data_IF_815222293650
#
_entry.id   IF_815222293650
#
_cell.length_a   1.000
_cell.length_b   1.000
_cell.length_c   1.000
_cell.angle_alpha   90.00
_cell.angle_beta   90.00
_cell.angle_gamma   90.00
#
_symmetry.space_group_name_H-M   'P 1'
#
loop_
_entity.id
_entity.type
_entity.pdbx_description
1 polymer ?
#
# COMPACT_ATOMS: atom_id res chain seq x y z
N UNK A 1 -0.58 -15.26 4.59
CA UNK A 1 -1.13 -14.45 3.78
C UNK A 1 -2.66 -13.83 4.08
N UNK A 2 -3.07 -14.49 4.08
CA UNK A 2 -5.10 -14.04 4.80
C UNK A 2 -5.11 -12.69 5.66
N UNK A 3 -4.41 -13.00 7.20
CA UNK A 3 -4.53 -11.68 7.90
C UNK A 3 -4.47 -10.51 7.41
N UNK A 4 -3.34 -10.20 6.38
CA UNK A 4 -3.08 -8.93 6.24
C UNK A 4 -4.81 -8.02 5.16
N UNK A 5 -5.47 -9.23 4.75
CA UNK A 5 -6.48 -8.49 3.65
C UNK A 5 -7.60 -7.31 4.90
N UNK A 6 -7.51 -7.45 6.02
CA UNK A 6 -8.40 -6.83 7.13
C UNK A 6 -8.03 -5.63 7.08
N UNK A 7 -6.89 -5.37 7.23
CA UNK A 7 -6.59 -4.03 8.04
C UNK A 7 -6.08 -3.26 6.56
N UNK A 8 -5.91 -2.94 5.29
CA UNK A 8 -5.23 -2.16 4.33
C UNK A 8 -5.67 -0.90 4.61
N UNK A 9 -5.51 -0.12 5.27
CA UNK A 9 -6.39 1.31 5.39
C UNK A 9 -6.18 2.24 4.34
N UNK A 10 -5.28 1.92 2.39
CA UNK A 10 -5.51 2.42 1.16
C UNK A 10 -5.61 0.91 0.37
N UNK A 11 -6.95 1.56 -0.64
CA UNK A 11 -6.99 0.22 -1.43
C UNK A 11 -6.77 0.73 -2.77
N UNK A 12 -6.11 0.30 -3.56
CA UNK A 12 -6.17 0.55 -5.01
C UNK A 12 -6.99 1.86 -5.43
N UNK A 13 -7.85 2.10 -5.64
CA UNK A 13 -8.88 3.09 -5.63
C UNK A 13 -8.87 4.55 -4.63
N UNK A 14 -8.66 4.12 -3.31
CA UNK A 14 -7.91 5.41 -2.49
C UNK A 14 -6.51 5.64 -3.06
N UNK A 15 -5.66 5.27 -3.58
CA UNK A 15 -4.52 5.19 -4.04
C UNK A 15 -4.47 6.20 -5.48
N UNK A 16 -5.58 5.51 -6.06
CA UNK A 16 -6.04 6.35 -7.77
C UNK A 16 -6.18 7.67 -7.19
N UNK A 17 -7.28 7.95 -6.04
CA UNK A 17 -7.48 9.17 -5.47
C UNK A 17 -6.73 10.21 -5.09
N UNK A 18 -5.82 9.70 -4.17
CA UNK A 18 -4.29 9.88 -3.69
C UNK A 18 -3.43 10.74 -4.70
N UNK A 19 -3.27 9.86 -5.70
CA UNK A 19 -2.14 10.10 -6.60
C UNK A 19 -2.36 11.17 -7.67
N UNK A 20 -3.95 11.32 -8.31
CA UNK A 20 -4.52 12.17 -8.97
C UNK A 20 -4.45 13.19 -8.44
N UNK A 21 -4.70 13.68 -6.83
CA UNK A 21 -4.81 14.96 -6.38
C UNK A 21 -3.90 15.27 -5.97
N UNK A 22 -2.12 14.89 -6.21
CA UNK A 22 -0.82 14.90 -6.08
C UNK A 22 -0.30 15.56 -7.73
N UNK A 23 -1.34 15.27 -9.07
CA UNK A 23 -0.86 14.98 -10.44
C UNK A 23 -0.60 13.98 -11.15
N UNK A 24 -0.36 12.66 -10.44
CA UNK A 24 -0.41 11.56 -10.80
C UNK A 24 -1.08 10.85 -11.56
N UNK A 25 -2.03 10.88 -12.59
CA UNK A 25 -2.81 10.46 -12.97
C UNK A 25 -2.02 8.49 -13.51
N UNK A 26 -3.13 7.46 -12.73
CA UNK A 26 -2.99 5.86 -12.92
C UNK A 26 -4.17 5.52 -13.04
N UNK A 27 -4.10 4.28 -13.73
CA UNK A 27 -5.06 3.31 -13.86
C UNK A 27 -5.32 2.30 -12.81
N UNK A 28 -6.10 1.56 -12.34
CA UNK A 28 -6.22 0.93 -10.97
C UNK A 28 -5.96 -0.38 -11.52
N UNK A 29 -4.57 -0.79 -12.46
CA UNK A 29 -3.75 -1.95 -12.56
C UNK A 29 -2.51 -1.33 -11.82
N UNK A 30 -2.17 -0.12 -12.76
CA UNK A 30 -1.22 0.50 -11.80
C UNK A 30 -1.28 0.66 -10.54
N UNK A 31 -2.41 1.43 -10.09
CA UNK A 31 -2.54 1.76 -8.55
C UNK A 31 -2.50 0.42 -7.45
N UNK A 32 -2.90 -0.59 -8.30
CA UNK A 32 -2.62 -2.41 -7.53
C UNK A 32 -0.88 -2.10 -7.35
N UNK A 33 -0.32 -2.17 -8.64
CA UNK A 33 0.96 -2.45 -8.28
C UNK A 33 1.80 -1.76 -7.19
N UNK A 34 1.27 -0.43 -7.39
CA UNK A 34 1.79 0.88 -6.14
C UNK A 34 1.18 0.47 -5.21
N UNK A 35 0.36 -0.08 -4.16
CA UNK A 35 -0.07 -0.22 -3.55
C UNK A 35 0.65 -1.60 -2.64
N UNK A 36 0.84 -2.70 -3.22
CA UNK A 36 1.31 -3.63 -3.15
C UNK A 36 2.76 -3.93 -3.09
N UNK A 37 3.37 -2.75 -3.84
CA UNK A 37 4.49 -2.37 -3.70
C UNK A 37 4.98 -1.46 -2.39
N UNK A 38 4.18 -0.88 -1.86
CA UNK A 38 4.33 -0.26 -0.96
C UNK A 38 4.04 -0.60 0.49
N UNK A 39 2.99 -1.86 0.74
CA UNK A 39 3.05 -2.39 1.59
C UNK A 39 3.63 -3.48 1.92
N UNK A 40 4.86 -4.04 0.62
CA UNK A 40 6.18 -4.54 0.93
C UNK A 40 6.73 -4.27 1.34
N UNK A 41 7.27 -2.94 0.99
CA UNK A 41 8.05 -2.04 0.94
C UNK A 41 7.73 -1.43 2.98
N UNK A 42 6.78 -1.33 3.09
CA UNK A 42 6.52 -0.83 4.45
C UNK A 42 6.56 -2.19 5.88
N UNK A 43 5.95 -3.23 5.58
CA UNK A 43 6.66 -4.34 5.94
C UNK A 43 8.15 -4.50 6.11
N UNK A 44 8.71 -4.17 5.29
CA UNK A 44 10.05 -4.70 5.05
C UNK A 44 10.89 -3.68 6.22
N UNK A 45 10.35 -2.15 5.75
CA UNK A 45 10.74 -1.03 6.52
C UNK A 45 10.58 -1.17 8.31
N UNK A 46 9.59 -1.71 8.63
CA UNK A 46 8.68 -1.89 9.89
C UNK A 46 9.62 -2.75 10.50
N UNK A 47 9.53 -4.12 10.21
CA UNK A 47 10.43 -5.53 10.58
C UNK A 47 11.76 -5.34 11.63
N UNK A 48 12.55 -4.43 11.17
CA UNK A 48 13.20 -4.19 12.21
C UNK A 48 12.97 -3.72 13.54
N UNK A 49 11.95 -2.75 13.43
CA UNK A 49 11.52 -2.11 14.43
C UNK A 49 10.49 -2.53 15.06
N UNK A 50 9.87 -4.04 14.82
CA UNK A 50 8.42 -4.79 15.10
C UNK A 50 9.52 -5.54 16.70
N UNK A 51 10.78 -6.10 17.16
CA UNK A 51 11.45 -6.79 17.70
C UNK A 51 10.99 -5.87 19.08
N UNK A 52 10.72 -6.59 20.22
CA UNK A 52 10.18 -7.87 20.73
C UNK A 52 8.99 -7.35 22.26
N UNK A 53 8.23 -7.85 22.54
CA UNK A 53 7.82 -9.39 22.88
C UNK A 53 6.57 -9.85 21.79
#
# INVERSE_FOLDING_TARGET
MEKLKKKRKVTPEKAMKLLAANGTQVSLEQARLIVDLMYKFAEIAIKPYIKSP
#
